data_IF_547933795496
#
_entry.id   IF_547933795496
#
_cell.length_a   1.000
_cell.length_b   1.000
_cell.length_c   1.000
_cell.angle_alpha   90.00
_cell.angle_beta   90.00
_cell.angle_gamma   90.00
#
_symmetry.space_group_name_H-M   'P 1'
#
loop_
_entity.id
_entity.type
_entity.pdbx_description
1 polymer ?
#
# COMPACT_ATOMS: atom_id res chain seq x y z
N UNK A 1 9.79 14.90 28.60
CA UNK A 1 9.53 13.66 27.53
C UNK A 1 8.82 14.88 26.27
N UNK A 2 10.16 14.83 25.23
CA UNK A 2 9.69 15.92 24.11
C UNK A 2 8.77 15.13 22.98
N UNK A 3 7.42 16.01 23.57
CA UNK A 3 6.68 15.11 22.08
C UNK A 3 7.22 15.49 20.91
N UNK A 4 7.49 14.76 20.10
CA UNK A 4 8.06 14.93 18.53
C UNK A 4 7.05 14.77 18.02
N UNK A 5 6.71 16.09 17.71
CA UNK A 5 5.42 16.40 16.85
C UNK A 5 5.73 15.72 15.69
N UNK A 6 5.01 15.41 15.09
CA UNK A 6 5.56 14.84 13.33
C UNK A 6 6.07 16.44 12.89
N UNK A 7 7.07 16.71 12.17
CA UNK A 7 7.07 18.19 11.34
C UNK A 7 6.43 18.18 10.11
N UNK A 8 5.52 19.55 10.86
CA UNK A 8 4.76 19.62 10.27
C UNK A 8 4.69 19.95 8.21
N UNK A 9 4.77 19.29 7.44
CA UNK A 9 5.78 18.86 6.01
C UNK A 9 4.67 20.46 5.58
N UNK A 10 5.76 21.19 4.85
CA UNK A 10 5.07 22.31 4.23
C UNK A 10 3.62 21.76 3.15
N UNK A 11 2.56 22.60 3.40
CA UNK A 11 1.36 22.34 2.89
C UNK A 11 1.40 21.73 1.43
N UNK A 12 2.30 22.04 0.54
CA UNK A 12 2.62 21.15 -1.08
C UNK A 12 2.53 20.16 -0.93
N UNK A 13 3.69 19.72 0.02
CA UNK A 13 4.52 18.30 0.42
C UNK A 13 3.01 17.10 0.88
N UNK A 14 2.03 17.59 1.63
CA UNK A 14 1.24 17.13 2.62
C UNK A 14 -0.01 16.90 0.93
N UNK A 15 -0.15 17.78 0.46
CA UNK A 15 -0.81 17.72 -1.32
C UNK A 15 -0.49 16.73 -1.74
N UNK A 16 1.04 16.74 -2.52
CA UNK A 16 1.22 15.99 -3.13
C UNK A 16 1.32 14.32 -2.42
N UNK A 17 1.55 13.82 -0.93
CA UNK A 17 1.38 12.60 -0.33
C UNK A 17 0.06 12.43 -0.50
N UNK A 18 -1.01 13.14 0.12
CA UNK A 18 -2.50 12.96 -0.99
C UNK A 18 -2.38 12.64 -1.79
N UNK A 19 -2.08 13.45 -2.94
CA UNK A 19 -2.12 12.88 -4.33
C UNK A 19 -1.74 11.44 -4.74
N UNK A 20 -0.79 11.05 -4.47
CA UNK A 20 0.24 10.10 -4.31
C UNK A 20 -0.76 9.05 -3.57
N UNK A 21 -1.52 8.77 -2.64
CA UNK A 21 -2.45 7.95 -2.07
C UNK A 21 -3.89 7.81 -2.62
N UNK A 22 -4.49 8.88 -3.02
CA UNK A 22 -5.44 8.41 -4.17
C UNK A 22 -5.46 7.75 -4.88
N UNK A 23 -4.39 8.20 -5.93
CA UNK A 23 -3.91 7.35 -7.43
C UNK A 23 -3.49 6.07 -6.66
N UNK A 24 -3.12 5.29 -5.41
CA UNK A 24 -2.85 3.91 -5.51
C UNK A 24 -4.03 3.45 -4.99
N UNK A 25 -4.97 3.68 -4.41
CA UNK A 25 -6.65 3.72 -4.64
C UNK A 25 -6.81 3.00 -5.59
N UNK A 26 -7.12 4.30 -6.19
CA UNK A 26 -7.75 4.04 -7.74
C UNK A 26 -7.02 3.19 -8.78
N UNK A 27 -5.87 2.48 -8.30
CA UNK A 27 -5.17 1.71 -9.07
C UNK A 27 -5.72 0.32 -8.63
N UNK A 28 -5.60 0.18 -7.11
CA UNK A 28 -6.03 -1.19 -6.17
C UNK A 28 -7.50 -1.14 -6.93
N UNK A 29 -8.22 -0.09 -6.88
CA UNK A 29 -9.82 -0.53 -7.20
C UNK A 29 -9.95 -1.12 -8.62
N UNK A 30 -9.53 -0.55 -9.46
CA UNK A 30 -9.09 -0.76 -11.30
C UNK A 30 -8.34 -2.09 -11.22
N UNK A 31 -7.69 -2.63 -10.39
CA UNK A 31 -6.97 -3.80 -10.31
C UNK A 31 -8.35 -4.99 -9.83
N UNK A 32 -8.80 -4.88 -8.82
CA UNK A 32 -9.87 -5.49 -8.21
C UNK A 32 -11.00 -5.68 -9.47
N UNK A 33 -11.45 -4.91 -9.97
CA UNK A 33 -12.77 -4.60 -11.08
C UNK A 33 -12.21 -5.58 -12.60
N UNK A 34 -10.53 -5.77 -12.95
CA UNK A 34 -10.42 -6.34 -13.50
C UNK A 34 -10.54 -8.00 -13.94
N UNK A 35 -11.35 -8.62 -13.58
CA UNK A 35 -12.05 -9.46 -13.86
C UNK A 35 -11.60 -10.30 -12.53
N UNK A 36 -11.89 -11.84 -12.68
CA UNK A 36 -11.73 -13.00 -11.94
C UNK A 36 -10.76 -13.49 -10.70
N UNK A 37 -9.36 -12.86 -11.36
CA UNK A 37 -8.46 -12.59 -11.11
C UNK A 37 -7.64 -11.21 -10.38
N UNK A 38 -8.75 -10.68 -10.22
CA UNK A 38 -8.09 -9.04 -9.99
C UNK A 38 -7.75 -9.04 -8.50
N UNK A 39 -8.43 -9.51 -7.36
CA UNK A 39 -8.17 -9.87 -5.65
C UNK A 39 -6.36 -10.43 -6.19
N UNK A 40 -6.26 -11.64 -6.62
CA UNK A 40 -5.04 -12.34 -6.92
C UNK A 40 -3.69 -11.09 -7.22
N UNK A 41 -4.01 -10.92 -8.23
CA UNK A 41 -3.36 -9.88 -9.22
C UNK A 41 -2.39 -8.52 -8.21
N UNK A 42 -3.74 -8.26 -7.09
CA UNK A 42 -3.53 -7.01 -6.44
C UNK A 42 -2.68 -7.76 -5.49
N UNK A 43 -3.32 -8.44 -4.71
CA UNK A 43 -2.26 -9.17 -3.69
C UNK A 43 -0.79 -9.28 -4.01
N UNK A 44 -0.72 -10.19 -5.05
CA UNK A 44 1.04 -10.30 -5.51
C UNK A 44 2.14 -8.68 -5.48
N UNK A 45 0.80 -8.13 -6.32
CA UNK A 45 1.60 -6.59 -6.78
C UNK A 45 2.05 -6.18 -5.18
N UNK A 46 1.06 -6.10 -4.27
CA UNK A 46 1.76 -5.23 -2.77
C UNK A 46 2.61 -6.54 -2.65
N UNK A 47 2.66 -7.90 -2.98
CA UNK A 47 3.80 -8.15 -2.12
C UNK A 47 5.23 -8.01 -2.53
N UNK A 48 4.97 -7.85 -4.11
CA UNK A 48 6.25 -7.37 -4.47
C UNK A 48 6.74 -6.07 -3.88
N UNK A 49 5.82 -5.17 -3.56
CA UNK A 49 5.93 -3.44 -3.38
C UNK A 49 6.73 -3.61 -2.01
N UNK A 50 5.81 -4.76 -0.72
CA UNK A 50 6.52 -5.32 0.10
C UNK A 50 8.30 -5.36 0.45
N UNK A 51 8.48 -6.16 -0.61
CA UNK A 51 9.91 -6.83 -0.57
C UNK A 51 10.70 -6.11 -1.37
N UNK A 52 10.60 -4.89 -2.06
CA UNK A 52 10.89 -3.83 -2.65
C UNK A 52 11.84 -3.17 -1.48
N UNK A 53 10.58 -2.99 -0.88
CA UNK A 53 10.91 -2.29 0.16
C UNK A 53 11.48 -2.47 1.43
N UNK A 54 11.64 -3.98 1.46
CA UNK A 54 12.11 -4.90 2.73
C UNK A 54 13.01 -5.60 2.54
N UNK A 55 13.94 -5.32 1.85
CA UNK A 55 14.99 -6.87 1.01
C UNK A 55 15.36 -7.73 1.85
N UNK A 56 15.05 -8.17 2.70
CA UNK A 56 15.35 -9.25 3.39
C UNK A 56 14.05 -10.02 3.88
N UNK A 57 12.86 -9.10 3.73
CA UNK A 57 11.41 -10.43 3.81
C UNK A 57 11.58 -11.03 2.46
N UNK A 58 10.92 -12.42 3.42
CA UNK A 58 10.71 -13.18 2.38
C UNK A 58 9.42 -13.24 1.57
N UNK A 59 8.95 -14.18 0.55
CA UNK A 59 7.63 -14.19 -0.27
C UNK A 59 6.92 -14.64 0.91
N UNK A 60 6.87 -15.12 1.51
CA UNK A 60 5.64 -15.65 2.54
C UNK A 60 5.63 -14.73 3.40
N UNK A 61 6.52 -13.99 3.80
CA UNK A 61 6.17 -12.74 5.07
C UNK A 61 5.23 -11.40 4.38
N UNK A 62 5.84 -11.34 2.72
CA UNK A 62 5.13 -10.60 2.00
C UNK A 62 3.84 -10.45 1.35
N UNK A 63 3.38 -12.28 1.36
CA UNK A 63 2.53 -12.73 0.94
C UNK A 63 1.31 -12.01 2.36
N UNK A 64 2.04 -12.67 3.41
CA UNK A 64 0.98 -12.49 4.82
C UNK A 64 1.27 -11.05 5.22
N UNK A 65 1.95 -10.11 4.55
CA UNK A 65 1.79 -8.47 4.63
C UNK A 65 0.33 -8.03 3.90
N UNK A 66 0.69 -8.62 2.73
CA UNK A 66 -0.04 -7.92 1.63
C UNK A 66 -1.34 -8.49 1.96
N UNK A 67 -1.81 -9.73 2.38
CA UNK A 67 -3.44 -10.40 2.35
C UNK A 67 -3.67 -9.28 3.71
N UNK A 68 -3.28 -9.61 4.98
CA UNK A 68 -3.53 -8.23 6.24
C UNK A 68 -3.79 -7.10 5.70
N UNK A 69 -2.77 -6.44 4.35
CA UNK A 69 -3.10 -5.21 4.27
C UNK A 69 -4.91 -5.19 3.54
N UNK A 70 -4.79 -6.23 2.74
CA UNK A 70 -6.17 -6.20 1.60
C UNK A 70 -6.94 -6.57 2.48
N UNK A 71 -7.25 -7.62 3.64
CA UNK A 71 -8.26 -8.45 4.61
C UNK A 71 -8.82 -6.42 5.00
N UNK A 72 -7.74 -5.19 5.87
CA UNK A 72 -7.91 -3.72 6.23
C UNK A 72 -8.40 -3.09 5.69
N UNK A 73 -8.33 -3.31 4.24
CA UNK A 73 -8.49 -1.87 3.48
C UNK A 73 -9.76 -2.05 2.48
N UNK A 74 -9.98 -3.21 2.44
CA UNK A 74 -10.82 -3.33 1.36
C UNK A 74 -12.26 -4.45 1.79
N UNK A 75 -11.87 -4.95 3.42
CA UNK A 75 -12.92 -6.06 4.39
C UNK A 75 -14.05 -4.46 4.52
#
# INVERSE_FOLDING_TARGET
>A
MSEILPSSLPIPEFRKKKGRALARLDREQKMLESGPLGAERLLLNIAVDYMESHPNMSWDQALFAARAYLNRAHD
#
